data_IF_620023012239
#
_entry.id   IF_620023012239
#
_cell.length_a   1.000
_cell.length_b   1.000
_cell.length_c   1.000
_cell.angle_alpha   90.00
_cell.angle_beta   90.00
_cell.angle_gamma   90.00
#
_symmetry.space_group_name_H-M   'P 1'
#
loop_
_entity.id
_entity.type
_entity.pdbx_description
1 polymer ?
#
# COMPACT_ATOMS: atom_id res chain seq x y z
N UNK A 1 56.97 11.83 -6.50
CA UNK A 1 55.76 12.44 -6.77
C UNK A 1 54.73 10.61 -6.98
N UNK A 2 55.30 9.73 -6.59
CA UNK A 2 54.66 8.53 -6.98
C UNK A 2 53.95 8.23 -5.70
N UNK A 3 54.33 8.50 -4.06
CA UNK A 3 53.83 8.21 -2.96
C UNK A 3 52.70 8.68 -2.35
N UNK A 4 52.95 10.23 -2.38
CA UNK A 4 51.44 10.97 -2.40
C UNK A 4 50.22 10.35 -3.06
N UNK A 5 50.69 9.98 -4.53
CA UNK A 5 49.50 9.74 -5.09
C UNK A 5 48.76 8.53 -5.04
N UNK A 6 49.35 7.63 -4.43
CA UNK A 6 49.12 6.23 -3.43
C UNK A 6 48.65 5.86 -2.32
N UNK A 7 48.62 7.11 -1.30
CA UNK A 7 48.17 7.06 0.08
C UNK A 7 46.93 8.05 -0.52
N UNK A 8 46.82 8.96 -1.24
CA UNK A 8 45.49 9.72 -1.76
C UNK A 8 44.05 8.31 -2.39
N UNK A 9 44.74 7.42 -3.25
CA UNK A 9 43.76 6.15 -3.59
C UNK A 9 43.49 5.65 -2.84
N UNK A 10 44.64 4.87 -2.14
CA UNK A 10 44.30 4.49 -0.87
C UNK A 10 43.25 4.64 0.37
N UNK A 11 43.44 5.68 0.46
CA UNK A 11 42.04 7.33 1.06
C UNK A 11 40.75 6.43 0.49
N UNK A 12 40.73 7.26 -0.93
CA UNK A 12 39.78 6.96 -1.45
C UNK A 12 39.14 5.77 -1.46
N UNK A 13 39.39 4.53 -1.87
CA UNK A 13 39.21 3.03 -1.67
C UNK A 13 38.32 2.84 -0.88
N UNK A 14 39.47 3.35 0.77
CA UNK A 14 39.27 2.52 2.32
C UNK A 14 37.75 3.39 2.28
N UNK A 15 37.52 4.51 2.22
CA UNK A 15 36.03 5.32 1.67
C UNK A 15 35.17 5.54 1.56
N UNK A 16 35.29 4.56 0.22
CA UNK A 16 34.10 4.20 -0.77
C UNK A 16 33.97 2.65 -0.13
N UNK A 17 34.87 1.88 0.28
CA UNK A 17 34.60 0.95 0.90
C UNK A 17 33.71 0.75 2.44
N UNK A 18 34.17 2.04 3.36
CA UNK A 18 33.30 2.57 3.81
C UNK A 18 31.84 2.99 4.08
N UNK A 19 31.65 3.69 2.85
CA UNK A 19 30.49 3.83 2.24
C UNK A 19 29.20 2.71 1.69
N UNK A 20 29.91 2.43 1.27
CA UNK A 20 29.29 0.44 0.68
C UNK A 20 28.93 -0.61 2.12
N UNK A 21 29.76 -0.47 2.81
CA UNK A 21 29.70 -0.98 4.12
C UNK A 21 28.23 -0.27 4.68
N UNK A 22 27.78 1.00 4.88
CA UNK A 22 27.24 1.93 5.43
C UNK A 22 25.48 2.14 4.45
N UNK A 23 25.51 0.80 3.23
CA UNK A 23 24.81 0.67 2.42
C UNK A 23 23.95 -0.73 2.68
N UNK A 24 23.89 -1.16 3.84
CA UNK A 24 22.80 -1.88 4.26
C UNK A 24 21.33 -1.42 4.84
N UNK A 25 20.69 -1.10 4.26
CA UNK A 25 19.32 -0.59 4.55
C UNK A 25 18.85 -1.93 4.75
N UNK A 26 18.78 -2.48 5.89
CA UNK A 26 18.47 -3.39 6.51
C UNK A 26 16.54 -3.17 5.90
N UNK A 27 15.52 -3.64 4.84
CA UNK A 27 14.33 -3.35 4.70
C UNK A 27 14.05 -4.32 5.68
N UNK A 28 13.26 -3.55 7.12
CA UNK A 28 12.93 -4.36 8.22
C UNK A 28 11.26 -4.76 7.62
N UNK A 29 10.99 -5.74 7.70
CA UNK A 29 9.68 -6.62 7.50
C UNK A 29 8.64 -6.78 8.66
N UNK A 30 7.14 -6.47 8.61
CA UNK A 30 6.59 -6.00 9.26
C UNK A 30 5.95 -7.37 9.64
N UNK A 31 4.80 -7.87 10.82
CA UNK A 31 4.10 -8.84 11.17
C UNK A 31 2.58 -8.79 11.19
N UNK A 32 1.57 -9.29 10.63
CA UNK A 32 0.45 -8.90 10.50
C UNK A 32 -0.03 -9.55 11.93
N UNK A 33 -1.84 -9.37 11.91
CA UNK A 33 -2.12 -9.87 13.26
C UNK A 33 -2.24 -11.09 13.02
N UNK A 34 -2.07 -11.92 12.25
CA UNK A 34 -2.31 -13.36 12.02
C UNK A 34 -0.69 -14.11 12.38
N UNK A 35 0.44 -13.48 12.75
CA UNK A 35 1.73 -13.66 12.68
C UNK A 35 2.52 -13.84 11.11
N UNK A 36 1.80 -13.60 10.19
CA UNK A 36 2.38 -13.64 8.83
C UNK A 36 3.31 -12.46 8.46
N UNK A 37 4.88 -13.07 8.19
CA UNK A 37 5.72 -11.70 7.72
C UNK A 37 5.28 -11.24 6.33
N UNK A 38 5.03 -9.72 6.15
CA UNK A 38 4.59 -8.95 5.24
C UNK A 38 6.23 -8.37 4.89
N UNK A 39 6.78 -8.25 3.54
CA UNK A 39 7.92 -7.95 3.55
C UNK A 39 7.83 -6.70 3.19
N UNK A 40 9.20 -5.65 3.37
CA UNK A 40 8.69 -4.47 3.02
C UNK A 40 8.16 -3.90 1.72
N UNK A 41 7.55 -2.04 1.58
CA UNK A 41 6.70 -1.76 0.52
C UNK A 41 5.44 -2.44 0.50
N UNK A 42 4.90 -3.52 1.16
CA UNK A 42 3.81 -4.62 0.61
C UNK A 42 2.65 -4.07 1.23
N UNK A 43 1.47 -4.11 1.05
CA UNK A 43 0.47 -3.39 2.02
C UNK A 43 -0.28 -4.41 3.01
N UNK A 44 -0.92 -4.12 3.94
CA UNK A 44 -1.06 -5.11 5.04
C UNK A 44 -2.28 -4.20 5.29
N UNK A 45 -2.91 -5.18 6.92
CA UNK A 45 -4.04 -4.71 7.74
C UNK A 45 -3.31 -4.65 9.24
N UNK A 46 -2.68 -4.10 9.56
CA UNK A 46 -2.14 -3.81 11.10
C UNK A 46 -2.58 -4.31 12.28
N UNK A 47 -4.05 -5.17 11.96
CA UNK A 47 -4.63 -5.31 13.70
C UNK A 47 -6.10 -6.22 13.24
N UNK A 48 -6.63 -6.55 14.37
CA UNK A 48 -7.79 -7.51 14.15
C UNK A 48 -8.79 -6.53 14.01
N UNK A 49 -9.92 -6.32 13.32
CA UNK A 49 -10.64 -5.49 13.31
C UNK A 49 -10.32 -3.94 12.70
N UNK A 50 -9.50 -3.76 12.26
CA UNK A 50 -8.76 -2.39 11.89
C UNK A 50 -9.23 -2.09 10.07
N UNK A 51 -10.05 -1.60 10.20
CA UNK A 51 -10.14 -1.04 8.80
C UNK A 51 -9.13 -0.11 7.90
N UNK A 52 -8.43 -0.53 8.36
CA UNK A 52 -6.79 0.26 7.60
C UNK A 52 -5.80 -0.55 6.80
N UNK A 53 -5.47 0.16 5.80
CA UNK A 53 -4.40 -0.72 4.72
C UNK A 53 -3.60 0.18 4.44
N UNK A 54 -2.43 -0.20 5.15
CA UNK A 54 -0.88 0.28 5.64
C UNK A 54 -0.02 -0.31 5.06
N UNK A 55 0.85 0.40 3.90
CA UNK A 55 2.34 -0.38 3.70
C UNK A 55 3.35 -0.23 4.77
N UNK A 56 3.99 -1.68 4.86
CA UNK A 56 4.86 -2.33 5.41
C UNK A 56 6.04 -1.02 5.37
N UNK A 57 7.01 -0.64 6.18
CA UNK A 57 7.89 0.08 6.39
C UNK A 57 8.97 0.44 7.46
N UNK A 58 10.15 -0.52 7.25
CA UNK A 58 10.60 -0.62 8.59
C UNK A 58 10.06 -1.18 10.07
N UNK A 59 9.31 -2.50 9.70
CA UNK A 59 8.19 -3.19 10.99
C UNK A 59 7.68 -2.35 11.44
N UNK A 60 7.13 -0.50 10.71
CA UNK A 60 5.85 0.22 11.44
C UNK A 60 4.87 0.17 10.47
N UNK A 61 3.53 0.26 10.23
CA UNK A 61 2.75 0.69 9.19
C UNK A 61 2.40 2.03 9.14
N UNK A 62 2.76 1.83 7.77
CA UNK A 62 3.09 3.55 7.01
C UNK A 62 2.07 3.74 5.90
N UNK A 63 2.17 5.03 6.00
CA UNK A 63 0.89 5.80 4.45
C UNK A 63 -0.25 4.73 4.39
N UNK A 64 -1.12 4.87 5.55
CA UNK A 64 -2.60 4.12 5.60
C UNK A 64 -3.79 4.77 5.18
N UNK A 65 -4.30 4.02 4.36
CA UNK A 65 -6.03 4.21 3.44
C UNK A 65 -6.91 3.48 4.44
N UNK A 66 -7.92 4.55 5.23
CA UNK A 66 -9.11 3.95 5.36
C UNK A 66 -9.99 2.71 4.76
N UNK A 67 -10.81 1.78 4.73
CA UNK A 67 -11.24 0.55 4.20
C UNK A 67 -12.66 1.11 4.50
N UNK A 68 -13.56 1.02 3.44
CA UNK A 68 -14.88 1.55 3.84
C UNK A 68 -15.43 0.18 3.61
N UNK A 69 -16.32 -0.41 4.52
CA UNK A 69 -17.31 -1.57 4.18
C UNK A 69 -18.72 -1.44 4.35
N UNK A 70 -18.95 -2.28 3.21
CA UNK A 70 -20.88 -1.93 2.72
C UNK A 70 -21.80 -1.88 4.11
N UNK A 71 -21.10 -2.56 5.09
CA UNK A 71 -21.82 -2.74 6.42
C UNK A 71 -22.52 -4.24 6.73
N UNK A 72 -23.09 -4.10 7.71
CA UNK A 72 -23.50 -6.21 8.04
C UNK A 72 -24.77 -6.21 7.00
N UNK A 73 -25.20 -6.90 6.30
CA UNK A 73 -25.91 -7.57 5.40
C UNK A 73 -27.26 -6.94 5.22
N UNK A 74 -28.01 -6.26 4.35
CA UNK A 74 -29.22 -6.00 4.72
C UNK A 74 -30.46 -6.53 5.21
N UNK A 75 -30.82 -5.85 6.36
CA UNK A 75 -32.08 -6.21 7.19
C UNK A 75 -31.24 -7.10 8.92
N UNK A 76 -30.19 -7.12 8.61
CA UNK A 76 -29.53 -7.54 10.01
C UNK A 76 -29.42 -7.03 11.57
N UNK A 77 -30.30 -6.94 11.99
CA UNK A 77 -30.31 -5.81 13.45
C UNK A 77 -29.14 -6.48 13.89
N UNK A 78 -28.80 -7.63 14.62
CA UNK A 78 -27.95 -8.10 15.35
C UNK A 78 -26.51 -8.68 14.50
N UNK A 79 -25.79 -8.17 14.70
CA UNK A 79 -24.84 -8.53 14.18
C UNK A 79 -23.10 -8.69 14.85
N UNK A 80 -22.19 -9.81 14.52
CA UNK A 80 -20.83 -9.61 15.73
C UNK A 80 -19.57 -9.66 14.31
N UNK A 81 -19.22 -8.52 14.79
CA UNK A 81 -17.94 -8.89 13.75
C UNK A 81 -16.78 -9.67 13.80
N UNK A 82 -16.07 -10.32 12.96
CA UNK A 82 -15.39 -11.16 12.88
C UNK A 82 -13.97 -10.48 12.96
N UNK A 83 -13.13 -10.97 13.26
CA UNK A 83 -11.39 -10.97 12.90
C UNK A 83 -10.95 -10.02 12.03
N UNK A 84 -11.44 -10.50 10.67
CA UNK A 84 -10.78 -9.73 9.41
C UNK A 84 -11.79 -7.89 9.45
N UNK A 85 -11.20 -7.33 8.90
CA UNK A 85 -11.90 -6.22 8.73
C UNK A 85 -13.01 -6.67 7.70
N UNK A 86 -14.51 -5.99 7.83
CA UNK A 86 -15.82 -6.36 6.91
C UNK A 86 -16.15 -7.92 7.15
N UNK A 87 -15.87 -8.59 8.24
CA UNK A 87 -16.29 -9.19 8.58
C UNK A 87 -17.61 -9.33 9.38
N UNK A 88 -18.50 -9.58 8.86
CA UNK A 88 -20.05 -9.89 9.80
C UNK A 88 -21.31 -10.90 9.60
N UNK A 89 -20.96 -11.42 11.02
CA UNK A 89 -21.53 -12.58 10.71
C UNK A 89 -22.91 -12.17 11.94
N UNK A 90 -24.38 -12.67 11.36
CA UNK A 90 -25.26 -12.11 11.92
C UNK A 90 -26.26 -13.22 12.43
N UNK A 91 -26.83 -12.69 13.87
CA UNK A 91 -27.48 -13.34 14.70
C UNK A 91 -28.64 -13.28 14.86
N UNK A 92 -29.65 -12.47 13.55
CA UNK A 92 -31.00 -12.47 13.99
C UNK A 92 -32.01 -13.97 14.01
N UNK A 93 -32.67 -13.87 14.94
CA UNK A 93 -33.24 -15.04 14.88
C UNK A 93 -34.25 -15.42 13.49
N UNK A 94 -34.86 -16.84 13.21
CA UNK A 94 -35.75 -16.76 11.90
C UNK A 94 -37.19 -16.07 12.44
N UNK A 95 -37.60 -15.75 13.70
CA UNK A 95 -38.78 -14.61 13.96
C UNK A 95 -38.71 -13.36 13.13
N UNK A 96 -37.38 -12.45 13.21
CA UNK A 96 -36.98 -11.08 13.16
C UNK A 96 -36.77 -10.70 11.73
N UNK A 97 -37.14 -12.03 10.54
CA UNK A 97 -37.43 -11.89 9.58
C UNK A 97 -38.20 -11.54 8.67
N UNK A 98 -39.50 -11.78 9.24
CA UNK A 98 -41.24 -11.78 8.78
C UNK A 98 -40.98 -10.17 8.06
N UNK A 99 -40.30 -9.14 8.46
CA UNK A 99 -41.00 -8.01 8.42
C UNK A 99 -40.57 -7.08 7.69
N UNK A 100 -39.57 -7.51 6.79
CA UNK A 100 -38.71 -7.08 5.72
C UNK A 100 -38.93 -7.77 3.88
N UNK A 101 -39.86 -7.17 3.56
CA UNK A 101 -39.41 -7.66 2.05
C UNK A 101 -39.72 -6.36 0.53
N UNK A 102 -38.91 -5.59 0.77
CA UNK A 102 -39.43 -4.42 -0.10
C UNK A 102 -38.00 -3.10 -0.37
N UNK A 103 -37.43 -3.45 -1.36
CA UNK A 103 -36.26 -2.33 -1.77
C UNK A 103 -35.14 -2.58 -2.91
N UNK A 104 -35.70 -3.01 -4.31
CA UNK A 104 -34.42 -3.08 -5.02
C UNK A 104 -33.61 -1.65 -5.10
N UNK A 105 -32.58 -1.44 -5.92
CA UNK A 105 -31.73 -0.22 -6.32
C UNK A 105 -30.21 -0.12 -6.75
N UNK A 106 -30.25 -1.16 -7.83
CA UNK A 106 -29.84 0.11 -8.80
C UNK A 106 -28.16 0.74 -8.51
N UNK A 107 -27.38 0.33 -9.27
CA UNK A 107 -26.13 1.21 -9.86
C UNK A 107 -24.84 2.07 -9.61
N UNK A 108 -23.48 1.43 -9.99
CA UNK A 108 -22.75 2.59 -9.95
C UNK A 108 -21.70 1.87 -11.42
N UNK A 109 -21.57 2.68 -12.42
CA UNK A 109 -20.84 3.23 -13.55
C UNK A 109 -19.73 3.81 -12.79
N UNK A 110 -18.74 3.44 -13.46
CA UNK A 110 -17.73 4.37 -14.03
C UNK A 110 -16.15 4.32 -13.29
N UNK A 111 -15.20 4.08 -13.80
CA UNK A 111 -14.12 5.04 -14.17
C UNK A 111 -12.84 4.46 -14.93
N UNK A 112 -13.07 5.35 -15.97
CA UNK A 112 -11.77 4.85 -17.38
C UNK A 112 -11.04 6.46 -17.56
N UNK A 113 -11.24 7.45 -16.79
CA UNK A 113 -10.80 9.14 -16.91
C UNK A 113 -9.59 9.08 -16.65
N UNK A 114 -8.65 8.23 -15.66
CA UNK A 114 -7.72 8.34 -15.34
C UNK A 114 -6.33 8.38 -16.32
N UNK A 115 -6.76 7.63 -17.10
CA UNK A 115 -5.26 6.92 -18.10
C UNK A 115 -4.94 7.71 -19.25
N UNK A 116 -6.31 8.63 -19.87
CA UNK A 116 -5.64 9.76 -20.78
C UNK A 116 -4.59 10.85 -20.25
N UNK A 117 -4.86 11.10 -19.58
CA UNK A 117 -3.89 11.89 -18.93
C UNK A 117 -2.50 11.95 -18.53
N UNK A 118 -2.93 10.76 -18.69
CA UNK A 118 -0.78 10.12 -17.79
C UNK A 118 -0.25 9.99 -19.36
N UNK A 119 -1.09 9.67 -20.47
CA UNK A 119 -0.16 9.61 -22.11
C UNK A 119 -0.06 10.89 -22.25
N UNK A 120 -0.57 11.76 -22.20
CA UNK A 120 -0.60 13.42 -22.36
C UNK A 120 0.67 14.12 -21.90
N UNK A 121 0.99 13.85 -20.81
CA UNK A 121 1.90 14.05 -19.92
C UNK A 121 3.47 13.39 -20.91
N UNK A 122 3.87 12.29 -20.84
CA UNK A 122 4.50 11.36 -20.93
C UNK A 122 5.05 11.40 -22.65
N UNK A 123 3.96 12.21 -23.29
CA UNK A 123 4.37 12.24 -25.07
C UNK A 123 5.27 13.60 -25.14
N UNK A 124 4.54 14.69 -24.34
CA UNK A 124 4.68 16.09 -23.83
C UNK A 124 6.50 16.44 -23.63
N UNK A 125 6.92 15.51 -22.29
CA UNK A 125 8.05 14.98 -22.09
C UNK A 125 8.92 14.96 -22.64
N UNK A 126 8.81 13.52 -23.69
CA UNK A 126 9.42 12.97 -24.72
C UNK A 126 9.95 13.58 -25.97
N UNK A 127 8.98 14.66 -26.54
CA UNK A 127 9.09 15.83 -27.49
C UNK A 127 9.95 16.81 -27.21
N UNK A 128 10.46 17.25 -26.07
CA UNK A 128 10.48 18.24 -25.46
C UNK A 128 12.04 17.77 -25.35
N UNK A 129 12.45 16.72 -25.12
CA UNK A 129 13.60 15.99 -24.48
C UNK A 129 14.21 15.74 -26.13
N UNK A 130 13.48 15.15 -27.08
CA UNK A 130 14.12 14.95 -28.65
C UNK A 130 14.27 16.19 -29.14
N UNK A 131 13.67 17.95 -29.18
CA UNK A 131 14.40 18.94 -29.11
C UNK A 131 15.29 19.12 -28.62
N UNK A 132 15.43 19.30 -27.39
CA UNK A 132 16.46 19.56 -27.00
C UNK A 132 18.15 19.09 -27.19
N UNK A 133 18.35 17.36 -27.67
CA UNK A 133 18.82 16.87 -28.49
C UNK A 133 19.29 16.76 -29.67
N UNK A 134 18.52 17.25 -30.84
CA UNK A 134 18.34 17.32 -32.01
C UNK A 134 18.37 18.80 -32.65
N UNK A 135 18.83 19.79 -31.25
CA UNK A 135 19.16 21.05 -31.89
C UNK A 135 20.06 21.74 -30.83
#
# INVERSE_FOLDING_TARGET
>A
MNLIRIRILLGMSVFLLLLLHNADGAEENCTDFQGNVISHGFLYVPGPNVCSLCVCYHNEPMWCKTIFCPGPPYKCLKFVTGAECCEFTCLDDPKDKLKKNNSSSLNDTNSKVSLLLVTAFLFLSYHHFIRHVLN
#
